data_IF_259443504023
#
_entry.id   IF_259443504023
#
_cell.length_a   1.000
_cell.length_b   1.000
_cell.length_c   1.000
_cell.angle_alpha   90.00
_cell.angle_beta   90.00
_cell.angle_gamma   90.00
#
_symmetry.space_group_name_H-M   'P 1'
#
loop_
_entity.id
_entity.type
_entity.pdbx_description
1 polymer ?
#
# COMPACT_ATOMS: atom_id res chain seq x y z
N UNK A 1 -0.48 -8.47 8.53
CA UNK A 1 -0.09 -7.48 8.98
C UNK A 1 -2.01 -6.44 9.54
N UNK A 2 -1.56 -5.53 10.04
CA UNK A 2 -2.93 -4.58 10.40
C UNK A 2 -3.01 -3.73 9.67
N UNK A 3 -4.01 -3.22 8.85
CA UNK A 3 -4.39 -1.99 7.66
C UNK A 3 -5.53 -0.99 8.44
N UNK A 4 -5.08 0.01 8.52
CA UNK A 4 -5.69 1.54 8.27
C UNK A 4 -5.80 2.12 7.07
N UNK A 5 -7.02 3.20 7.09
CA UNK A 5 -7.00 3.83 5.88
C UNK A 5 -6.76 5.22 6.29
N UNK A 6 -6.44 6.29 5.46
CA UNK A 6 -6.27 7.44 5.50
C UNK A 6 -7.76 8.36 5.46
N UNK A 7 -9.01 7.75 4.63
CA UNK A 7 -10.06 8.15 4.95
C UNK A 7 -10.37 7.08 4.30
N UNK A 8 -12.33 7.09 4.52
CA UNK A 8 -13.39 6.19 4.10
C UNK A 8 -13.66 6.03 2.67
N UNK A 9 -12.89 6.86 1.93
CA UNK A 9 -12.50 6.61 0.36
C UNK A 9 -12.28 5.60 -0.22
N UNK A 10 -10.79 5.65 0.44
CA UNK A 10 -9.97 4.31 0.06
C UNK A 10 -10.08 3.50 0.89
N UNK A 11 -10.71 3.23 1.64
CA UNK A 11 -12.00 2.12 2.64
C UNK A 11 -12.60 1.37 1.90
N UNK A 12 -14.06 2.72 1.27
CA UNK A 12 -14.60 1.90 0.30
C UNK A 12 -14.03 1.04 -1.01
N UNK A 13 -13.15 1.65 -1.46
CA UNK A 13 -12.49 1.58 -2.40
C UNK A 13 -12.06 -0.24 -2.30
N UNK A 14 -11.01 -0.30 -1.26
CA UNK A 14 -10.88 -1.61 -1.16
C UNK A 14 -11.32 -2.96 -0.36
N UNK A 15 -13.02 -2.25 0.35
CA UNK A 15 -13.44 -3.35 0.92
C UNK A 15 -14.81 -3.69 -1.02
N UNK A 16 -15.23 -2.56 -1.15
CA UNK A 16 -16.31 -2.59 -2.56
C UNK A 16 -15.53 -2.89 -3.87
N UNK A 17 -16.06 -4.20 -4.31
CA UNK A 17 -15.35 -5.04 -5.23
C UNK A 17 -16.03 -3.91 -6.46
N UNK A 18 -17.43 -3.72 -6.73
CA UNK A 18 -17.90 -3.13 -7.91
C UNK A 18 -17.72 -1.28 -7.60
N UNK A 19 -17.41 -0.90 -6.65
CA UNK A 19 -17.10 0.45 -6.63
C UNK A 19 -15.64 0.48 -7.66
N UNK A 20 -14.28 -0.54 -7.29
CA UNK A 20 -13.29 -0.64 -7.57
C UNK A 20 -13.08 -0.76 -8.82
N UNK A 21 -14.16 -2.03 -9.56
CA UNK A 21 -13.90 -1.98 -10.75
C UNK A 21 -14.50 -0.72 -11.53
N UNK A 22 -15.91 0.10 -11.05
CA UNK A 22 -16.43 1.17 -11.70
C UNK A 22 -14.94 2.40 -11.99
N UNK A 23 -13.93 2.16 -10.88
CA UNK A 23 -13.08 3.35 -10.84
C UNK A 23 -11.99 2.93 -11.52
N UNK A 24 -11.01 1.53 -11.20
CA UNK A 24 -10.08 1.20 -11.34
C UNK A 24 -10.11 0.41 -13.16
N UNK A 25 -11.28 -0.33 -12.94
CA UNK A 25 -11.30 -1.58 -14.17
C UNK A 25 -10.98 -2.82 -13.21
N UNK A 26 -11.96 -3.57 -14.41
CA UNK A 26 -11.82 -5.13 -13.88
C UNK A 26 -10.51 -6.00 -13.40
N UNK A 27 -9.12 -5.82 -14.19
CA UNK A 27 -8.09 -5.85 -13.90
C UNK A 27 -7.20 -5.77 -12.92
N UNK A 28 -6.71 -4.32 -13.21
CA UNK A 28 -6.33 -3.52 -11.53
C UNK A 28 -7.17 -3.65 -10.30
N UNK A 29 -8.68 -3.70 -10.41
CA UNK A 29 -9.36 -4.43 -9.23
C UNK A 29 -8.92 -5.99 -8.93
N UNK A 30 -9.04 -6.88 -9.70
CA UNK A 30 -8.17 -8.11 -9.09
C UNK A 30 -7.24 -8.35 -8.22
N UNK A 31 -6.08 -7.37 -9.33
CA UNK A 31 -4.99 -6.86 -8.29
C UNK A 31 -4.73 -6.49 -7.47
N UNK A 32 -5.67 -5.17 -6.76
CA UNK A 32 -5.70 -4.46 -5.80
C UNK A 32 -6.12 -5.28 -4.75
N UNK A 33 -7.10 -6.59 -5.15
CA UNK A 33 -7.41 -7.63 -4.26
C UNK A 33 -6.72 -8.80 -3.65
N UNK A 34 -5.56 -8.78 -4.59
CA UNK A 34 -4.66 -10.10 -4.49
C UNK A 34 -3.75 -9.15 -3.25
N UNK A 35 -2.90 -7.81 -3.41
CA UNK A 35 -2.47 -7.56 -2.49
C UNK A 35 -2.81 -6.77 -1.16
N UNK A 36 -4.24 -7.04 -1.06
CA UNK A 36 -4.69 -6.92 0.16
C UNK A 36 -4.78 -7.89 0.82
N UNK A 37 -5.18 -8.85 0.12
CA UNK A 37 -4.76 -10.35 0.61
C UNK A 37 -3.24 -10.79 1.16
N UNK A 38 -2.27 -10.53 0.46
CA UNK A 38 -0.97 -10.34 0.39
C UNK A 38 -0.42 -9.98 1.75
N UNK A 39 -1.06 -8.31 2.12
CA UNK A 39 -0.97 -7.47 3.22
C UNK A 39 -1.17 -8.54 4.45
N UNK A 40 -2.91 -8.93 4.37
CA UNK A 40 -3.22 -9.58 5.22
C UNK A 40 -2.29 -10.39 5.65
N UNK A 41 -1.63 -11.75 5.18
CA UNK A 41 -0.99 -12.47 5.03
C UNK A 41 0.34 -12.49 5.62
N UNK A 42 1.26 -11.23 5.10
CA UNK A 42 2.47 -11.17 5.46
C UNK A 42 2.90 -10.80 7.01
N UNK A 43 3.68 -10.83 7.41
CA UNK A 43 4.05 -10.24 9.49
C UNK A 43 4.40 -8.72 8.92
N UNK A 44 5.48 -8.88 7.99
CA UNK A 44 6.27 -7.01 7.41
C UNK A 44 6.10 -6.93 6.21
N UNK A 45 6.19 -5.44 5.89
CA UNK A 45 6.08 -5.11 4.32
C UNK A 45 7.25 -5.79 3.46
N UNK A 46 8.35 -5.89 4.32
CA UNK A 46 9.37 -6.66 3.59
C UNK A 46 8.98 -8.17 2.63
N UNK A 47 8.44 -9.03 3.30
CA UNK A 47 8.08 -9.86 2.74
C UNK A 47 7.00 -10.32 1.83
N UNK A 48 6.94 -8.30 1.39
CA UNK A 48 5.69 -8.46 0.24
C UNK A 48 6.27 -9.07 -0.95
N UNK A 49 6.64 -9.95 -2.12
CA UNK A 49 6.91 -9.83 -3.29
C UNK A 49 6.49 -9.54 -4.49
N UNK A 50 5.01 -9.60 -4.56
CA UNK A 50 4.11 -9.37 -5.85
C UNK A 50 4.24 -7.67 -5.60
N UNK A 51 4.06 -7.68 -6.81
CA UNK A 51 3.77 -6.14 -7.82
C UNK A 51 5.27 -5.09 -7.23
N UNK A 52 6.07 -5.48 -7.52
CA UNK A 52 7.32 -5.13 -7.44
C UNK A 52 7.43 -4.19 -6.26
N UNK A 53 7.10 -4.26 -4.81
CA UNK A 53 7.08 -3.39 -3.62
C UNK A 53 9.02 -2.83 -3.99
N UNK A 54 8.04 -1.38 -3.60
CA UNK A 54 9.49 -0.24 -3.08
C UNK A 54 8.82 0.44 -2.65
N UNK A 55 9.91 1.32 -1.71
CA UNK A 55 9.84 2.63 -1.03
C UNK A 55 9.64 3.77 -2.09
N UNK A 56 9.00 5.19 -1.94
CA UNK A 56 9.01 6.47 -2.97
C UNK A 56 10.02 7.34 -2.39
N UNK A 57 10.16 8.53 -2.90
CA UNK A 57 11.30 9.11 -2.65
C UNK A 57 10.84 10.61 -2.73
N UNK A 58 11.22 11.65 -2.98
CA UNK A 58 11.28 12.88 -2.50
C UNK A 58 10.03 13.58 -1.67
N UNK A 59 8.85 13.91 -2.22
CA UNK A 59 7.67 14.50 -1.58
C UNK A 59 6.97 13.53 -1.05
N UNK A 60 7.08 12.16 -1.53
CA UNK A 60 6.59 10.73 -0.76
C UNK A 60 7.38 10.00 0.25
N UNK A 61 8.52 10.60 -0.09
CA UNK A 61 9.35 10.02 0.93
C UNK A 61 8.88 9.36 2.05
N UNK A 62 9.12 8.46 2.78
CA UNK A 62 8.62 7.78 4.24
C UNK A 62 7.12 7.01 3.42
N UNK A 63 6.47 7.09 2.19
CA UNK A 63 5.76 5.93 1.45
C UNK A 63 6.14 4.80 1.37
N UNK A 64 5.35 3.51 0.78
CA UNK A 64 5.68 2.46 -0.02
C UNK A 64 4.80 2.02 -0.92
N UNK A 65 4.72 1.79 -2.25
CA UNK A 65 3.78 1.05 -3.25
C UNK A 65 4.39 -0.16 -3.66
N UNK A 66 3.05 -0.49 -4.14
CA UNK A 66 3.00 -1.71 -4.86
C UNK A 66 2.31 -1.83 -6.26
N UNK A 67 2.63 -1.90 -7.25
CA UNK A 67 1.98 -2.20 -8.32
C UNK A 67 0.96 -2.87 -8.50
N UNK A 68 -0.06 -1.92 -9.77
CA UNK A 68 -1.61 -2.85 -9.96
C UNK A 68 -1.43 -2.93 -11.71
N UNK A 69 -2.29 -1.97 -11.64
CA UNK A 69 -2.89 -2.17 -13.65
C UNK A 69 -1.58 -0.67 -14.31
N UNK A 70 -0.70 -0.67 -15.44
CA UNK A 70 -0.33 0.53 -15.63
C UNK A 70 0.83 0.71 -15.11
N UNK A 71 0.92 2.39 -14.66
CA UNK A 71 1.45 3.72 -13.65
C UNK A 71 0.29 3.37 -12.46
N UNK A 72 -0.52 2.42 -12.48
CA UNK A 72 -1.41 2.89 -11.02
C UNK A 72 -1.07 1.65 -10.23
N UNK A 73 -0.79 2.23 -9.05
CA UNK A 73 -0.15 1.69 -7.69
C UNK A 73 -0.97 2.14 -6.44
N UNK A 74 -0.83 0.42 -5.62
CA UNK A 74 -1.58 0.91 -3.99
C UNK A 74 -0.22 1.74 -3.34
N UNK A 75 -0.67 2.67 -2.52
CA UNK A 75 0.50 3.45 -1.59
C UNK A 75 0.37 3.22 -0.31
N UNK A 76 0.98 2.85 0.79
CA UNK A 76 1.02 2.95 2.00
C UNK A 76 2.03 3.78 2.70
N UNK A 77 1.86 4.02 4.32
CA UNK A 77 2.68 4.61 5.29
C UNK A 77 2.91 3.75 6.25
N UNK A 78 3.96 3.60 7.18
CA UNK A 78 3.66 2.92 8.52
C UNK A 78 3.17 3.83 9.23
N UNK A 79 2.11 2.60 9.96
CA UNK A 79 1.13 3.31 11.00
C UNK A 79 1.72 3.36 12.56
N UNK A 80 2.69 3.38 12.89
CA UNK A 80 3.21 2.73 14.09
C UNK A 80 3.46 4.14 15.09
N UNK A 81 3.70 4.13 16.40
CA UNK A 81 3.97 5.30 16.74
C UNK A 81 4.97 4.77 18.16
N UNK A 82 6.40 4.54 18.19
CA UNK A 82 7.04 5.49 16.96
C UNK A 82 7.33 4.51 16.01
N UNK A 83 8.06 5.78 14.88
CA UNK A 83 8.34 4.58 13.86
C UNK A 83 9.36 3.73 13.54
N UNK A 84 8.91 2.26 12.99
CA UNK A 84 10.64 2.19 13.01
C UNK A 84 11.54 2.58 12.35
N UNK A 85 12.89 2.96 12.73
CA UNK A 85 14.02 2.95 11.93
C UNK A 85 14.97 2.45 12.07
N UNK A 86 16.15 1.82 11.05
CA UNK A 86 17.31 1.53 11.03
C UNK A 86 18.71 2.62 12.19
N UNK A 87 19.45 1.88 12.53
CA UNK A 87 20.11 2.82 13.05
C UNK A 87 20.76 3.77 11.93
N UNK A 88 20.53 4.49 10.75
CA UNK A 88 21.14 5.50 9.70
C UNK A 88 19.82 6.57 9.67
N UNK A 89 18.81 6.05 10.43
CA UNK A 89 17.33 6.91 10.48
C UNK A 89 16.25 6.48 9.87
N UNK A 90 17.13 5.57 8.29
CA UNK A 90 15.74 5.37 7.45
C UNK A 90 14.51 4.25 8.29
N UNK A 91 13.41 4.32 7.25
CA UNK A 91 12.70 3.25 7.70
C UNK A 91 12.92 1.69 7.81
N UNK A 92 12.80 1.04 8.98
CA UNK A 92 12.90 -0.34 9.37
C UNK A 92 11.60 -0.70 8.62
N UNK A 93 11.23 -1.24 7.53
CA UNK A 93 10.66 -2.07 6.60
C UNK A 93 10.22 -3.53 7.22
N UNK A 94 11.31 -3.93 7.72
CA UNK A 94 10.85 -5.19 8.23
C UNK A 94 10.62 -5.42 9.76
N UNK A 95 10.67 -4.34 10.72
CA UNK A 95 9.59 -3.95 11.66
C UNK A 95 8.02 -3.64 11.33
N UNK A 96 7.81 -2.66 9.85
CA UNK A 96 6.77 -2.45 9.80
C UNK A 96 5.19 -3.60 9.93
N UNK A 97 4.50 -3.83 10.82
CA UNK A 97 3.50 -4.47 11.01
C UNK A 97 2.08 -4.17 10.73
N UNK A 98 1.93 -2.50 10.93
CA UNK A 98 0.86 -1.99 10.80
C UNK A 98 1.32 -0.38 9.54
N UNK A 99 0.19 -0.41 8.73
CA UNK A 99 0.16 0.29 7.69
C UNK A 99 -0.89 0.99 7.52
N UNK A 100 -0.97 2.31 7.33
CA UNK A 100 -1.82 3.16 6.81
C UNK A 100 -1.85 3.56 5.10
N UNK A 101 -3.20 3.07 4.70
CA UNK A 101 -2.98 3.02 2.72
C UNK A 101 -3.58 4.42 3.03
N UNK A 102 -2.51 5.45 2.27
CA UNK A 102 -3.07 6.58 1.64
C UNK A 102 -3.62 6.61 0.33
N UNK A 103 -3.04 6.20 -0.70
CA UNK A 103 -3.27 6.48 -2.01
C UNK A 103 -3.71 5.52 -2.94
N UNK A 104 -4.58 4.87 -3.75
CA UNK A 104 -4.43 3.96 -4.85
C UNK A 104 -5.23 4.86 -6.52
N UNK A 105 -4.57 4.78 -7.33
CA UNK A 105 -4.53 5.37 -8.35
C UNK A 105 -2.98 5.61 -9.09
N UNK A 106 -2.85 6.41 -9.89
CA UNK A 106 -2.05 6.42 -11.38
C UNK A 106 -1.19 8.08 -10.36
N UNK A 107 0.24 7.86 -9.60
CA UNK A 107 0.57 9.19 -9.89
C UNK A 107 1.66 9.76 -10.52
N UNK A 108 1.51 9.34 -11.49
CA UNK A 108 2.29 9.65 -12.49
C UNK A 108 1.57 10.78 -13.81
N UNK A 109 0.31 11.22 -13.35
CA UNK A 109 -0.47 12.29 -13.93
C UNK A 109 -0.59 13.25 -13.29
#
# INVERSE_FOLDING_TARGET
MEIIFLNSKLQKLCEQKALAQKKLGKVCTRKLQSRLTDLATVASVRELVAGRPHPLKGDRAGEFAIDLEGAKRLVFKPAHNPIPCNEDGSLDWLKVTRICIVFIGDYHD
#
